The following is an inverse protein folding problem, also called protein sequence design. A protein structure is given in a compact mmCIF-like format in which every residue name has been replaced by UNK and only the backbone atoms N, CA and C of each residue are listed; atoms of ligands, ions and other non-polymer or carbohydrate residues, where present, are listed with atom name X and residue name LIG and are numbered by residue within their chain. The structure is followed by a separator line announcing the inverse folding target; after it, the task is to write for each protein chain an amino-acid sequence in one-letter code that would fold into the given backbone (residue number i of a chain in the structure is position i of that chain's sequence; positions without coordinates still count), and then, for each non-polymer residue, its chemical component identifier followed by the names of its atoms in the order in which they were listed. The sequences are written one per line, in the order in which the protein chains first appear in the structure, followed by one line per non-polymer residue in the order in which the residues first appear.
data_IF_586645215419
#
_entry.id   IF_586645215419
#
_cell.length_a   1.000
_cell.length_b   1.000
_cell.length_c   1.000
_cell.angle_alpha   90.00
_cell.angle_beta   90.00
_cell.angle_gamma   90.00
#
_symmetry.space_group_name_H-M   'P 1'
#
loop_
_entity.id
_entity.type
_entity.pdbx_description
1 polymer ?
#
# COMPACT_ATOMS: atom_id res chain seq x y z
N UNK A 1 -5.40 -25.80 -76.36
CA UNK A 1 -5.25 -26.78 -74.92
C UNK A 1 -4.93 -25.97 -73.69
N UNK A 2 -6.22 -25.23 -73.07
CA UNK A 2 -5.80 -24.37 -71.94
C UNK A 2 -5.70 -24.64 -70.72
N UNK A 3 -4.04 -24.50 -70.12
CA UNK A 3 -4.42 -25.07 -68.99
C UNK A 3 -4.28 -23.63 -68.23
N UNK A 4 -5.73 -23.73 -67.23
CA UNK A 4 -5.88 -22.55 -66.40
C UNK A 4 -5.54 -22.96 -64.84
N UNK A 5 -4.19 -21.92 -65.09
CA UNK A 5 -3.66 -21.63 -63.52
C UNK A 5 -4.51 -21.29 -62.24
N UNK A 6 -4.87 -21.90 -60.86
CA UNK A 6 -5.54 -21.65 -60.17
C UNK A 6 -4.47 -21.07 -59.10
N UNK A 7 -4.26 -19.41 -58.85
CA UNK A 7 -3.34 -18.86 -58.24
C UNK A 7 -4.60 -18.92 -56.55
N UNK A 8 -4.35 -19.85 -55.42
CA UNK A 8 -5.24 -20.01 -54.38
C UNK A 8 -4.36 -18.68 -53.66
N UNK A 9 -4.69 -17.57 -53.21
CA UNK A 9 -4.66 -16.54 -52.73
C UNK A 9 -4.21 -16.90 -50.93
N UNK A 10 -3.97 -17.00 -50.26
CA UNK A 10 -3.88 -17.54 -48.87
C UNK A 10 -3.84 -16.16 -48.21
N UNK A 11 -4.76 -16.07 -47.49
CA UNK A 11 -4.96 -15.35 -46.21
C UNK A 11 -4.08 -15.62 -45.36
N UNK A 12 -3.00 -14.58 -44.36
CA UNK A 12 -2.84 -15.05 -43.78
C UNK A 12 -3.27 -14.14 -42.85
N UNK A 13 -4.51 -14.50 -41.53
CA UNK A 13 -4.90 -13.65 -40.86
C UNK A 13 -3.55 -13.76 -39.63
N UNK A 14 -3.16 -12.60 -39.51
CA UNK A 14 -1.94 -11.90 -38.36
C UNK A 14 -3.24 -11.71 -37.34
N UNK A 15 -3.30 -12.38 -36.49
CA UNK A 15 -3.81 -12.75 -34.79
C UNK A 15 -3.17 -12.05 -33.63
N UNK A 16 -3.00 -10.92 -34.15
CA UNK A 16 -2.21 -10.03 -33.28
C UNK A 16 -2.85 -10.26 -31.69
N UNK A 17 -2.40 -10.89 -30.32
CA UNK A 17 -2.67 -10.91 -29.27
C UNK A 17 -1.89 -9.50 -28.29
N UNK A 18 -2.93 -8.67 -28.15
CA UNK A 18 -2.75 -7.59 -27.65
C UNK A 18 -2.53 -7.88 -25.61
N UNK A 19 -1.41 -8.81 -25.80
CA UNK A 19 -0.71 -8.27 -24.27
C UNK A 19 -1.62 -7.08 -23.46
N UNK A 20 -2.75 -7.23 -22.72
CA UNK A 20 -2.92 -6.45 -21.57
C UNK A 20 -1.87 -6.38 -20.12
N UNK A 21 -1.13 -6.00 -20.22
CA UNK A 21 -0.12 -5.77 -18.72
C UNK A 21 -0.56 -4.91 -18.21
N UNK A 22 -1.24 -5.27 -17.12
CA UNK A 22 -1.96 -4.88 -16.06
C UNK A 22 -0.70 -3.59 -15.30
N UNK A 23 -0.60 -2.94 -15.65
CA UNK A 23 0.26 -1.81 -14.53
C UNK A 23 -0.34 -1.64 -13.33
N UNK A 24 -0.48 -2.56 -12.40
CA UNK A 24 -0.23 -2.02 -11.45
C UNK A 24 0.40 -0.87 -11.26
N UNK A 25 -0.73 0.06 -11.24
CA UNK A 25 0.07 1.39 -10.66
C UNK A 25 0.66 1.32 -9.43
N UNK A 26 2.20 1.41 -9.38
CA UNK A 26 2.58 1.45 -7.88
C UNK A 26 2.20 2.58 -7.38
N UNK A 27 1.98 3.14 -6.19
CA UNK A 27 1.48 4.71 -5.45
C UNK A 27 2.19 5.85 -6.28
N UNK A 28 1.78 6.63 -6.07
CA UNK A 28 2.33 8.16 -5.90
C UNK A 28 3.06 8.75 -4.64
N UNK A 29 4.54 8.19 -4.39
CA UNK A 29 5.19 8.72 -3.40
C UNK A 29 4.94 10.27 -2.73
N UNK A 30 5.00 10.97 -3.97
CA UNK A 30 5.02 12.45 -3.57
C UNK A 30 3.56 13.01 -3.67
N UNK A 31 2.77 12.54 -4.04
CA UNK A 31 1.27 12.45 -3.41
C UNK A 31 1.10 11.73 -2.28
N UNK A 32 1.78 11.07 -1.72
CA UNK A 32 2.04 9.71 -0.31
C UNK A 32 2.31 10.86 0.60
N UNK A 33 3.30 11.67 0.01
CA UNK A 33 3.82 12.83 1.30
C UNK A 33 3.22 13.90 1.69
N UNK A 34 2.29 14.21 0.60
CA UNK A 34 1.31 15.30 0.85
C UNK A 34 0.18 14.73 2.09
N UNK A 35 -0.51 13.49 2.01
CA UNK A 35 -0.77 12.78 2.46
C UNK A 35 -0.61 12.35 4.15
N UNK A 36 0.48 12.15 4.10
CA UNK A 36 1.35 11.95 5.42
C UNK A 36 1.54 13.36 6.34
N UNK A 37 1.01 14.40 5.65
CA UNK A 37 0.97 15.45 6.56
C UNK A 37 0.22 15.20 7.90
N UNK A 38 -1.18 14.93 7.51
CA UNK A 38 -1.98 14.45 8.62
C UNK A 38 -1.36 13.99 9.59
N UNK A 39 -0.60 12.27 9.29
CA UNK A 39 -0.13 11.41 10.44
C UNK A 39 1.12 12.04 11.18
N UNK A 40 1.76 12.80 10.45
CA UNK A 40 3.18 13.32 11.08
C UNK A 40 2.75 14.72 12.38
N UNK A 41 1.51 14.80 12.56
CA UNK A 41 0.61 15.40 13.82
C UNK A 41 1.42 14.44 15.27
N UNK A 42 1.36 13.14 14.64
CA UNK A 42 1.59 12.16 15.83
C UNK A 42 2.55 11.19 15.13
N UNK A 43 3.21 11.21 14.46
CA UNK A 43 4.04 10.05 14.17
C UNK A 43 5.57 11.05 13.57
N UNK A 44 6.41 10.04 14.31
CA UNK A 44 7.70 10.75 13.38
C UNK A 44 8.00 9.57 12.75
N UNK A 45 9.26 9.71 11.82
CA UNK A 45 9.42 9.11 11.27
C UNK A 45 11.13 8.72 11.40
N UNK A 46 12.08 9.35 12.56
CA UNK A 46 12.95 9.37 12.78
C UNK A 46 12.94 7.89 14.10
N UNK A 47 14.09 7.17 13.97
CA UNK A 47 14.13 6.29 15.46
C UNK A 47 13.98 6.80 16.54
N UNK A 48 12.86 5.99 17.64
CA UNK A 48 12.56 6.21 18.49
C UNK A 48 12.30 7.88 19.07
N UNK A 49 12.03 8.48 17.75
CA UNK A 49 10.83 10.02 17.84
C UNK A 49 9.74 9.48 18.40
N UNK A 50 9.12 9.04 19.37
CA UNK A 50 7.89 8.92 20.05
C UNK A 50 7.29 9.79 20.36
N UNK A 51 6.10 9.83 19.61
CA UNK A 51 4.77 11.46 20.27
C UNK A 51 3.69 10.96 20.91
N UNK A 52 2.76 11.41 20.51
CA UNK A 52 1.13 11.06 20.53
C UNK A 52 1.24 9.42 20.11
N UNK A 53 1.41 9.44 18.76
CA UNK A 53 1.82 7.94 18.24
C UNK A 53 3.34 7.31 18.39
N UNK A 54 2.93 6.38 17.74
CA UNK A 54 5.09 5.78 17.91
C UNK A 54 5.64 6.03 16.73
N UNK A 55 6.99 6.21 16.79
CA UNK A 55 7.40 6.66 15.42
C UNK A 55 7.01 5.32 14.35
N UNK A 56 7.17 5.87 12.96
CA UNK A 56 7.19 5.21 11.91
C UNK A 56 8.50 4.41 11.21
N UNK A 57 9.32 4.90 11.74
CA UNK A 57 10.60 3.89 11.20
C UNK A 57 10.99 2.86 11.61
N UNK A 58 11.29 1.95 10.44
CA UNK A 58 11.31 0.54 9.95
C UNK A 58 10.17 -0.01 10.32
N UNK A 59 8.70 0.24 10.49
CA UNK A 59 7.72 0.46 10.52
C UNK A 59 7.28 -1.36 9.67
N UNK A 60 7.68 -1.54 8.42
CA UNK A 60 8.01 -2.44 7.33
C UNK A 60 8.28 -3.84 7.93
N UNK A 61 9.03 -3.59 9.02
CA UNK A 61 10.14 -4.90 9.35
C UNK A 61 9.27 -4.84 10.70
N UNK A 62 8.01 -4.26 11.52
CA UNK A 62 7.86 -4.56 12.98
C UNK A 62 6.27 -5.50 12.61
N UNK A 63 5.37 -5.57 13.64
CA UNK A 63 4.23 -6.22 14.42
C UNK A 63 3.55 -4.61 14.22
N UNK A 64 2.56 -4.93 14.87
CA UNK A 64 1.70 -4.31 15.76
C UNK A 64 2.00 -4.26 17.30
N UNK A 65 2.14 -3.48 17.75
CA UNK A 65 2.47 -3.40 19.08
C UNK A 65 4.15 -3.68 19.69
N UNK A 66 5.34 -3.62 18.81
CA UNK A 66 6.53 -4.05 18.88
C UNK A 66 7.24 -3.32 19.70
N UNK A 67 6.91 -1.80 19.35
CA UNK A 67 8.23 -0.82 19.71
C UNK A 67 8.22 -0.70 21.40
N UNK A 68 9.24 -1.06 22.14
CA UNK A 68 9.24 -1.76 23.57
C UNK A 68 9.28 0.15 24.49
N UNK A 69 9.46 1.12 23.71
CA UNK A 69 9.55 1.97 24.05
C UNK A 69 8.36 3.13 23.73
N UNK A 70 6.82 2.52 23.72
CA UNK A 70 6.20 3.09 23.18
C UNK A 70 4.60 2.39 23.89
N UNK A 71 4.12 3.10 24.66
CA UNK A 71 2.67 2.74 24.92
C UNK A 71 1.41 2.59 24.34
N UNK A 72 1.52 1.18 23.26
CA UNK A 72 0.27 0.73 22.94
C UNK A 72 -1.05 0.44 23.97
N UNK A 73 -2.03 0.28 22.66
CA UNK A 73 -3.09 0.04 23.80
C UNK A 73 -3.45 -1.61 23.69
N UNK A 74 -3.77 -2.30 24.76
CA UNK A 74 -3.89 -3.92 24.91
C UNK A 74 -4.36 -4.47 24.08
N UNK A 75 -5.10 -3.87 22.77
CA UNK A 75 -5.74 -4.00 21.48
C UNK A 75 -4.66 -3.99 20.26
N UNK A 76 -3.74 -3.33 20.19
CA UNK A 76 -2.42 -2.89 19.04
C UNK A 76 -1.43 -4.30 19.95
N UNK A 77 -1.52 -4.33 20.96
CA UNK A 77 -0.34 -5.25 21.53
C UNK A 77 -0.74 -7.01 20.89
N UNK A 78 -2.10 -7.26 20.93
CA UNK A 78 -2.27 -8.63 21.13
C UNK A 78 -2.63 -9.15 19.58
N UNK A 79 -3.21 -8.10 19.00
CA UNK A 79 -3.40 -7.92 17.33
C UNK A 79 -2.11 -8.62 17.14
N UNK A 80 -0.49 -8.16 17.41
CA UNK A 80 0.54 -9.04 16.40
C UNK A 80 0.34 -9.06 15.30
N UNK A 81 -0.49 -8.02 14.25
CA UNK A 81 -0.28 -8.04 13.10
C UNK A 81 0.94 -7.65 12.49
N UNK A 82 1.64 -8.46 11.39
CA UNK A 82 2.77 -7.96 10.34
C UNK A 82 2.04 -6.86 9.96
N UNK A 83 3.01 -5.34 10.10
CA UNK A 83 2.90 -4.15 9.09
C UNK A 83 3.68 -4.63 7.60
N UNK A 84 2.79 -4.67 6.61
CA UNK A 84 3.14 -5.25 5.38
C UNK A 84 2.11 -3.44 4.48
N UNK A 85 2.51 -4.00 3.13
CA UNK A 85 1.66 -2.78 2.02
C UNK A 85 0.21 -3.40 2.26
N UNK A 86 0.19 -4.69 2.33
CA UNK A 86 -1.48 -5.39 2.70
C UNK A 86 -1.88 -4.66 3.75
N UNK A 87 -1.34 -5.34 4.50
CA UNK A 87 -2.16 -5.69 6.15
C UNK A 87 -2.21 -3.49 6.43
N UNK A 88 -0.85 -2.70 6.20
CA UNK A 88 -1.69 -1.46 6.12
C UNK A 88 -2.48 -0.88 5.35
N UNK A 89 -3.12 -1.26 4.26
CA UNK A 89 -4.21 -1.11 3.69
C UNK A 89 -5.09 -1.16 3.71
N UNK A 90 -5.03 -2.50 4.70
CA UNK A 90 -6.79 -2.72 5.46
C UNK A 90 -6.73 -1.58 6.75
N UNK A 91 -5.67 -1.68 7.44
CA UNK A 91 -5.62 -0.76 8.46
C UNK A 91 -6.02 0.61 8.61
N UNK A 92 -4.81 1.06 7.63
CA UNK A 92 -5.76 2.38 7.03
C UNK A 92 -6.72 3.16 6.13
N UNK A 93 -7.76 2.05 6.05
CA UNK A 93 -9.26 2.50 5.43
C UNK A 93 -9.86 2.22 6.53
N UNK A 94 -9.97 1.52 7.27
CA UNK A 94 -10.52 1.47 8.78
C UNK A 94 -10.28 1.09 10.30
N UNK A 95 -9.41 1.51 10.61
CA UNK A 95 -8.16 1.66 11.56
C UNK A 95 -9.21 0.91 13.16
N UNK A 96 -10.47 1.07 13.13
CA UNK A 96 -10.81 1.10 14.53
C UNK A 96 -11.64 -0.38 14.03
N UNK A 97 -12.21 -0.64 12.64
CA UNK A 97 -12.44 -1.98 12.60
C UNK A 97 -11.29 -3.16 12.43
N UNK A 98 -10.64 -2.82 12.10
CA UNK A 98 -9.53 -4.14 11.80
C UNK A 98 -8.75 -3.96 13.12
N UNK A 99 -8.23 -2.72 14.05
CA UNK A 99 -7.67 -3.34 15.50
C UNK A 99 -9.00 -3.11 16.64
N UNK A 100 -9.77 -3.34 16.95
CA UNK A 100 -10.77 -2.67 17.38
C UNK A 100 -10.32 -2.57 18.77
N UNK A 101 -10.37 -1.10 19.51
CA UNK A 101 -9.98 -1.07 20.71
C UNK A 101 -8.64 -0.37 20.45
N UNK A 102 -8.09 -0.01 19.27
CA UNK A 102 -6.53 0.63 19.20
C UNK A 102 -7.28 2.16 19.92
N UNK A 103 -6.16 3.07 19.82
CA UNK A 103 -6.22 4.30 20.56
C UNK A 103 -6.17 5.16 19.63
N UNK A 104 -5.65 4.92 18.34
CA UNK A 104 -5.34 5.80 17.18
C UNK A 104 -6.67 6.35 16.83
N UNK A 105 -6.76 7.89 17.11
CA UNK A 105 -7.61 8.83 16.74
C UNK A 105 -8.21 9.43 15.36
N UNK A 106 -8.17 8.28 14.48
CA UNK A 106 -8.04 8.48 12.85
C UNK A 106 -9.42 7.60 12.53
N UNK A 107 -10.29 8.16 11.59
CA UNK A 107 -11.04 7.60 11.01
C UNK A 107 -10.63 6.39 9.82
N UNK A 108 -9.47 6.67 9.25
CA UNK A 108 -9.06 5.61 8.13
C UNK A 108 -9.10 7.12 6.85
N UNK A 109 -8.90 6.09 5.49
CA UNK A 109 -8.39 6.69 4.43
C UNK A 109 -9.46 6.01 3.65
N UNK A 110 -11.11 6.47 3.43
CA UNK A 110 -11.71 5.41 2.32
C UNK A 110 -11.01 5.19 0.96
N UNK A 111 -10.37 6.29 0.06
CA UNK A 111 -9.76 6.25 -1.13
C UNK A 111 -8.39 5.50 -1.00
N UNK A 112 -8.99 4.14 -1.72
CA UNK A 112 -7.64 2.85 -2.10
C UNK A 112 -6.17 3.37 -2.78
N UNK A 113 -6.71 4.17 -4.08
CA UNK A 113 -5.92 5.44 -4.59
C UNK A 113 -4.57 6.11 -3.34
N UNK A 114 -5.29 7.10 -2.54
CA UNK A 114 -4.78 7.38 -1.55
C UNK A 114 -3.90 6.44 -0.80
N UNK A 115 -4.46 5.40 -0.37
CA UNK A 115 -4.07 4.50 0.65
C UNK A 115 -2.47 3.82 -0.25
N UNK A 116 -2.71 3.72 -1.20
CA UNK A 116 -1.71 3.19 -1.75
C UNK A 116 -0.61 4.10 -2.51
N UNK A 117 -0.55 5.22 -2.71
CA UNK A 117 0.21 6.41 -2.54
C UNK A 117 0.87 7.29 -1.12
N UNK A 118 0.18 6.75 -0.16
CA UNK A 118 0.61 6.81 1.25
C UNK A 118 1.68 5.69 1.61
N UNK A 119 1.15 4.83 1.29
CA UNK A 119 1.81 3.55 1.59
C UNK A 119 3.75 3.25 1.01
N UNK A 120 3.09 3.96 -0.68
CA UNK A 120 4.41 3.76 -1.25
C UNK A 120 5.52 5.10 -1.05
N UNK A 121 5.00 6.37 -0.54
CA UNK A 121 6.01 6.92 0.14
C UNK A 121 6.20 6.56 1.57
N UNK A 122 5.65 5.81 2.39
CA UNK A 122 6.32 4.92 3.61
C UNK A 122 7.58 4.08 3.65
N UNK A 123 7.19 3.40 2.13
CA UNK A 123 8.15 2.23 2.27
C UNK A 123 9.25 3.16 2.05
N UNK A 124 9.43 4.37 1.44
CA UNK A 124 10.69 4.86 1.33
C UNK A 124 11.78 5.79 2.41
N UNK A 125 10.45 6.24 2.95
CA UNK A 125 10.46 7.20 4.14
C UNK A 125 10.54 6.82 5.45
N UNK A 126 10.64 5.53 5.73
CA UNK A 126 10.90 4.41 7.11
C UNK A 126 11.76 3.81 7.15
N UNK A 127 12.55 3.28 5.87
CA UNK A 127 13.60 2.58 6.45
C UNK A 127 14.57 2.85 7.48
#
# INVERSE_FOLDING_TARGET
MNVMSKHALRFIVLSGSLAVTGAHADGDSARGKKLFEECAACHALERGANGVGPSLNGVFERKAGELADFRYSPAMKRSALPWNARTLDIFLADPQQEIKGNRMPFSGIPEARDRADLIEYLKAATK
#
